data_IF_568261971927
#
_entry.id   IF_568261971927
#
_cell.length_a   1.000
_cell.length_b   1.000
_cell.length_c   1.000
_cell.angle_alpha   90.00
_cell.angle_beta   90.00
_cell.angle_gamma   90.00
#
_symmetry.space_group_name_H-M   'P 1'
#
loop_
_entity.id
_entity.type
_entity.pdbx_description
1 polymer ?
#
# COMPACT_ATOMS: atom_id res chain seq x y z
N UNK A 1 34.29 -55.81 -1.64
CA UNK A 1 34.90 -54.15 -1.27
C UNK A 1 35.28 -53.57 -2.96
N UNK A 2 34.39 -53.40 -3.52
CA UNK A 2 34.14 -51.68 -3.59
C UNK A 2 35.58 -50.59 -3.95
N UNK A 3 35.81 -50.24 -4.70
CA UNK A 3 35.69 -48.68 -4.92
C UNK A 3 35.95 -48.18 -6.48
N UNK A 4 34.79 -47.86 -7.16
CA UNK A 4 34.75 -46.39 -7.86
C UNK A 4 35.21 -45.99 -8.77
N UNK A 5 34.22 -46.45 -9.62
CA UNK A 5 34.21 -45.67 -11.33
C UNK A 5 33.93 -44.21 -10.76
N UNK A 6 35.01 -43.30 -11.86
CA UNK A 6 34.63 -41.84 -12.12
C UNK A 6 33.43 -41.71 -13.54
N UNK A 7 32.37 -41.41 -13.38
CA UNK A 7 31.61 -40.82 -14.23
C UNK A 7 31.77 -39.37 -14.43
N UNK A 8 31.98 -39.11 -14.88
CA UNK A 8 32.16 -37.44 -15.35
C UNK A 8 30.72 -37.08 -15.80
N UNK A 9 29.65 -36.43 -15.36
CA UNK A 9 28.20 -35.76 -15.76
C UNK A 9 28.96 -34.61 -16.74
N UNK A 10 28.92 -34.96 -18.19
CA UNK A 10 28.47 -33.81 -18.66
C UNK A 10 27.67 -33.00 -18.75
N UNK A 11 27.68 -31.80 -18.19
CA UNK A 11 26.71 -30.81 -18.35
C UNK A 11 25.84 -30.03 -19.70
N UNK A 12 25.04 -30.36 -20.62
CA UNK A 12 24.41 -29.37 -21.79
C UNK A 12 24.21 -28.11 -21.75
N UNK A 13 24.92 -27.41 -22.03
CA UNK A 13 24.48 -25.94 -22.46
C UNK A 13 23.53 -25.40 -22.51
N UNK A 14 23.06 -24.23 -22.10
CA UNK A 14 21.73 -23.77 -21.64
C UNK A 14 20.82 -23.41 -22.57
N UNK A 15 19.80 -24.09 -22.88
CA UNK A 15 18.99 -23.84 -24.00
C UNK A 15 17.93 -22.03 -23.86
N UNK A 16 17.91 -21.20 -24.46
CA UNK A 16 17.82 -20.10 -24.92
C UNK A 16 16.47 -20.04 -24.52
N UNK A 17 15.69 -18.87 -23.52
CA UNK A 17 14.42 -18.41 -23.22
C UNK A 17 13.80 -18.36 -24.49
N UNK A 18 13.91 -18.37 -25.72
CA UNK A 18 13.30 -17.94 -27.14
C UNK A 18 12.67 -19.03 -27.47
N UNK A 19 12.84 -19.90 -27.49
CA UNK A 19 12.34 -21.17 -28.15
C UNK A 19 11.29 -21.91 -27.21
N UNK A 20 10.67 -22.01 -25.97
CA UNK A 20 9.78 -22.45 -25.47
C UNK A 20 8.47 -21.80 -25.64
N UNK A 21 8.17 -20.71 -26.56
CA UNK A 21 7.09 -20.26 -26.88
C UNK A 21 6.31 -20.59 -28.73
N UNK A 22 6.84 -21.83 -28.96
CA UNK A 22 6.59 -22.59 -30.04
C UNK A 22 5.62 -23.54 -30.37
N UNK A 23 5.16 -24.08 -29.10
CA UNK A 23 3.71 -25.04 -29.50
C UNK A 23 2.44 -24.75 -28.60
N UNK A 24 1.53 -24.86 -29.90
CA UNK A 24 0.12 -24.11 -29.86
C UNK A 24 -0.48 -25.45 -29.16
N UNK A 25 -0.58 -26.34 -28.67
CA UNK A 25 -0.64 -27.62 -28.05
C UNK A 25 -0.45 -27.30 -26.33
N UNK A 26 0.21 -27.08 -25.54
CA UNK A 26 -0.23 -26.46 -24.35
C UNK A 26 -1.01 -25.52 -23.62
N UNK A 27 -1.42 -24.61 -24.72
CA UNK A 27 -2.76 -23.54 -24.40
C UNK A 27 -3.79 -24.15 -24.17
N UNK A 28 -4.56 -25.27 -24.38
CA UNK A 28 -5.87 -26.44 -23.99
C UNK A 28 -5.78 -26.95 -22.52
N UNK A 29 -4.49 -26.59 -22.11
CA UNK A 29 -4.84 -27.28 -20.70
C UNK A 29 -4.83 -26.52 -19.61
N UNK A 30 -4.82 -24.86 -19.79
CA UNK A 30 -4.54 -24.24 -18.99
C UNK A 30 -5.92 -23.33 -18.64
N UNK A 31 -6.93 -23.77 -19.72
CA UNK A 31 -8.44 -23.39 -19.39
C UNK A 31 -9.29 -23.95 -18.69
N UNK A 32 -9.36 -24.84 -17.79
CA UNK A 32 -9.68 -25.96 -17.07
C UNK A 32 -10.24 -25.37 -15.63
N UNK A 33 -9.30 -25.09 -15.47
CA UNK A 33 -9.15 -24.64 -13.74
C UNK A 33 -9.66 -23.22 -12.96
N UNK A 34 -10.51 -22.53 -13.76
CA UNK A 34 -10.89 -21.08 -13.74
C UNK A 34 -12.10 -21.09 -12.42
N UNK A 35 -12.77 -22.75 -12.10
CA UNK A 35 -13.80 -22.61 -11.48
C UNK A 35 -13.44 -23.49 -10.17
N UNK A 36 -12.60 -22.90 -9.04
CA UNK A 36 -12.60 -23.09 -7.53
C UNK A 36 -12.10 -21.97 -6.97
N UNK A 37 -13.51 -21.45 -5.73
CA UNK A 37 -12.74 -20.01 -5.26
C UNK A 37 -11.45 -20.54 -4.45
N UNK A 38 -11.08 -18.90 -4.92
CA UNK A 38 -9.45 -18.73 -4.12
C UNK A 38 -9.63 -18.48 -2.84
N UNK A 39 -9.24 -19.13 -1.87
CA UNK A 39 -8.76 -18.80 -0.50
C UNK A 39 -7.40 -18.09 -0.70
N UNK A 40 -7.75 -16.53 -0.20
CA UNK A 40 -6.39 -15.86 0.01
C UNK A 40 -5.84 -16.41 1.30
N UNK A 41 -4.53 -16.75 1.15
CA UNK A 41 -3.17 -16.29 1.24
C UNK A 41 -2.44 -17.17 -0.28
N UNK A 42 -1.98 -16.23 -1.34
CA UNK A 42 -0.72 -16.90 -2.42
C UNK A 42 0.36 -15.89 -1.72
N UNK A 43 1.05 -16.41 -0.54
CA UNK A 43 2.81 -15.63 -0.39
C UNK A 43 3.25 -15.67 -1.95
N UNK A 44 3.74 -14.19 -2.09
CA UNK A 44 4.63 -14.13 -3.28
C UNK A 44 5.82 -15.03 -2.89
N UNK A 45 5.71 -15.52 -4.34
CA UNK A 45 7.46 -16.70 -4.33
C UNK A 45 8.39 -15.76 -4.49
N UNK A 46 8.92 -15.88 -3.37
CA UNK A 46 10.02 -14.60 -3.55
C UNK A 46 11.56 -15.38 -4.50
N UNK A 47 11.74 -15.03 -5.50
CA UNK A 47 12.69 -15.54 -5.99
C UNK A 47 14.21 -15.20 -5.82
N UNK A 48 15.01 -16.13 -5.08
CA UNK A 48 15.94 -15.37 -5.35
C UNK A 48 16.75 -13.82 -5.87
N UNK A 49 16.60 -12.84 -4.73
CA UNK A 49 16.57 -11.74 -5.21
C UNK A 49 16.78 -10.84 -3.80
N UNK A 50 17.05 -9.73 -4.26
CA UNK A 50 17.69 -8.58 -2.87
C UNK A 50 16.63 -8.51 -1.54
N UNK A 51 17.59 -9.08 -0.45
CA UNK A 51 16.48 -9.44 1.32
C UNK A 51 16.46 -8.25 1.79
N UNK A 52 15.51 -7.77 2.68
CA UNK A 52 15.90 -6.56 3.56
C UNK A 52 17.59 -6.29 3.68
N UNK A 53 17.62 -7.36 4.40
CA UNK A 53 19.22 -7.36 4.54
C UNK A 53 20.24 -6.88 3.40
N UNK A 54 19.81 -6.75 2.49
CA UNK A 54 20.81 -6.78 1.38
C UNK A 54 20.61 -5.20 1.08
N UNK A 55 19.46 -4.49 1.34
CA UNK A 55 19.10 -3.10 1.43
C UNK A 55 20.31 -2.12 1.77
N UNK A 56 20.65 -0.93 1.16
CA UNK A 56 21.58 0.37 1.98
C UNK A 56 20.85 0.35 3.16
N UNK A 57 21.68 0.80 4.37
CA UNK A 57 21.20 1.16 5.31
C UNK A 57 20.12 2.80 5.67
N UNK A 58 20.00 3.69 4.51
CA UNK A 58 18.83 4.44 4.15
C UNK A 58 17.92 3.69 4.08
N UNK A 59 17.44 2.98 3.09
CA UNK A 59 17.04 2.30 2.37
C UNK A 59 15.71 1.37 3.15
N UNK A 60 17.02 0.73 4.45
CA UNK A 60 16.34 0.11 5.52
C UNK A 60 15.33 1.02 6.52
N UNK A 61 15.98 2.14 7.06
CA UNK A 61 15.72 3.29 7.72
C UNK A 61 14.51 3.56 7.15
N UNK A 62 14.27 4.11 6.18
CA UNK A 62 12.80 4.71 5.56
C UNK A 62 12.14 3.70 5.61
N UNK A 63 11.94 2.55 4.94
CA UNK A 63 11.23 1.51 5.05
C UNK A 63 10.63 1.13 6.30
N UNK A 64 11.37 0.73 7.45
CA UNK A 64 11.07 0.78 9.07
C UNK A 64 10.24 1.72 9.37
N UNK A 65 10.79 3.23 9.11
CA UNK A 65 9.91 4.68 9.04
C UNK A 65 8.58 4.90 8.78
N UNK A 66 8.71 4.47 7.57
CA UNK A 66 7.25 5.01 6.20
C UNK A 66 6.61 3.64 6.36
N UNK A 67 6.93 2.55 6.03
CA UNK A 67 6.05 1.97 5.82
C UNK A 67 4.52 1.58 7.26
N UNK A 68 4.21 2.10 8.58
CA UNK A 68 3.12 2.12 9.24
C UNK A 68 2.32 2.97 8.35
N UNK A 69 2.56 4.35 8.33
CA UNK A 69 2.45 5.31 7.90
C UNK A 69 1.67 4.74 6.50
N UNK A 70 2.20 4.36 5.36
CA UNK A 70 1.44 4.14 4.14
C UNK A 70 0.23 3.02 4.61
N UNK A 71 0.71 2.02 5.32
CA UNK A 71 -0.23 1.08 5.61
C UNK A 71 -1.83 2.05 6.33
N UNK A 72 -1.50 2.62 6.64
CA UNK A 72 -2.63 3.21 7.55
C UNK A 72 -3.47 3.99 6.87
N UNK A 73 -2.49 4.63 5.37
CA UNK A 73 -3.11 5.29 4.43
C UNK A 73 -4.37 4.21 3.81
N UNK A 74 -3.37 2.97 3.09
CA UNK A 74 -4.47 1.98 2.36
C UNK A 74 -5.76 1.59 3.56
N UNK A 75 -5.36 2.06 4.48
CA UNK A 75 -6.66 1.14 5.60
C UNK A 75 -7.85 1.95 5.27
N UNK A 76 -6.84 3.55 5.25
CA UNK A 76 -8.09 5.03 5.07
C UNK A 76 -9.07 5.03 3.63
N UNK A 77 -7.88 4.42 2.56
CA UNK A 77 -8.73 3.54 1.38
C UNK A 77 -9.95 3.18 0.96
N UNK A 78 -9.93 1.93 2.28
CA UNK A 78 -10.28 1.23 2.28
C UNK A 78 -11.52 1.41 3.23
N UNK A 79 -11.25 2.12 4.19
CA UNK A 79 -12.31 1.98 5.30
C UNK A 79 -13.03 3.47 5.36
N UNK A 80 -12.52 4.59 4.68
CA UNK A 80 -13.18 5.51 4.08
C UNK A 80 -13.34 6.22 3.22
N UNK A 81 -12.78 5.98 2.37
CA UNK A 81 -12.84 6.32 0.66
C UNK A 81 -13.95 5.10 0.28
N UNK A 82 -13.52 4.16 0.11
CA UNK A 82 -14.92 3.18 -0.48
C UNK A 82 -16.20 3.43 -0.52
N UNK A 83 -16.41 3.60 1.27
CA UNK A 83 -17.93 4.19 1.94
C UNK A 83 -18.40 5.39 1.59
N UNK A 84 -17.31 6.19 0.73
CA UNK A 84 -18.17 7.24 0.19
C UNK A 84 -18.74 7.17 -1.37
N UNK A 85 -18.71 6.42 -2.14
CA UNK A 85 -18.19 5.74 -3.52
C UNK A 85 -19.97 6.21 -3.74
N UNK A 86 -20.64 4.94 -3.09
CA UNK A 86 -22.05 5.22 -2.89
C UNK A 86 -22.68 6.46 -2.45
N UNK A 87 -22.20 7.41 -1.60
CA UNK A 87 -22.84 8.70 -1.46
C UNK A 87 -22.22 9.90 -2.86
N UNK A 88 -23.08 10.36 -3.74
CA UNK A 88 -22.52 11.45 -3.87
C UNK A 88 -22.74 13.09 -3.35
N UNK A 89 -23.82 12.86 -2.72
CA UNK A 89 -23.79 14.30 -1.71
C UNK A 89 -22.93 13.82 -0.81
N UNK A 90 -21.91 13.27 -0.71
CA UNK A 90 -20.68 13.61 0.04
C UNK A 90 -18.86 13.26 -0.84
N UNK A 91 -19.27 13.42 -1.99
CA UNK A 91 -18.33 13.24 -2.82
C UNK A 91 -16.98 14.23 -2.29
N UNK A 92 -18.06 15.90 -1.92
CA UNK A 92 -16.64 16.59 -1.51
C UNK A 92 -15.54 16.19 -0.70
N UNK A 93 -16.09 15.22 0.05
CA UNK A 93 -15.05 14.47 1.13
C UNK A 93 -13.90 13.62 0.59
N UNK A 94 -14.35 13.68 -0.99
CA UNK A 94 -13.43 12.87 -1.94
C UNK A 94 -12.84 13.76 -2.61
N UNK A 95 -12.98 14.74 -2.76
CA UNK A 95 -12.55 15.99 -3.62
C UNK A 95 -11.19 16.54 -2.37
N UNK A 96 -12.04 16.98 -1.25
CA UNK A 96 -10.66 17.40 -0.29
C UNK A 96 -9.64 16.68 -0.09
N UNK A 97 -9.33 15.22 -0.50
CA UNK A 97 -8.16 14.87 -0.03
C UNK A 97 -7.32 15.32 -1.65
N UNK A 98 -7.64 15.95 -1.86
CA UNK A 98 -6.13 16.50 -3.13
C UNK A 98 -6.07 18.71 -2.44
N UNK A 99 -7.06 19.03 -1.61
CA UNK A 99 -7.10 20.40 -1.60
C UNK A 99 -6.02 20.54 -0.32
N UNK A 100 -5.34 21.31 -0.74
CA UNK A 100 -4.17 22.22 0.51
C UNK A 100 -5.60 23.29 1.31
N UNK A 101 -4.94 23.29 2.65
CA UNK A 101 -5.99 24.49 3.28
C UNK A 101 -4.79 25.23 3.64
N UNK A 102 -5.22 26.44 3.13
CA UNK A 102 -3.92 27.95 3.70
C UNK A 102 -4.53 28.22 5.42
N UNK A 103 -4.04 28.21 5.89
CA UNK A 103 -3.82 28.23 7.41
C UNK A 103 -3.41 29.30 7.64
N UNK A 104 -3.15 30.46 7.18
CA UNK A 104 -2.62 31.91 7.01
C UNK A 104 -1.61 31.46 6.69
N UNK A 105 -0.36 31.94 7.65
CA UNK A 105 1.00 32.09 7.21
C UNK A 105 1.49 30.69 6.58
N UNK A 106 1.30 29.62 6.74
CA UNK A 106 1.43 28.30 5.88
C UNK A 106 0.47 27.68 5.07
N UNK A 107 0.91 27.01 4.18
CA UNK A 107 -0.03 26.40 3.12
C UNK A 107 0.19 24.65 3.91
N UNK A 108 -1.32 24.37 4.63
CA UNK A 108 -0.86 23.10 5.14
C UNK A 108 -1.32 22.10 3.82
N UNK A 109 -0.63 20.99 3.62
CA UNK A 109 0.26 19.88 2.92
C UNK A 109 -1.74 19.03 2.21
N UNK A 110 -1.57 18.92 1.37
CA UNK A 110 -3.30 18.06 0.76
C UNK A 110 -3.22 16.52 2.01
N UNK A 111 -4.22 16.16 2.16
CA UNK A 111 -3.83 14.74 2.48
C UNK A 111 -3.70 13.68 1.59
N UNK A 112 -3.70 13.67 0.40
CA UNK A 112 -2.91 12.87 -0.63
C UNK A 112 -1.04 13.16 -0.81
N UNK A 113 -1.16 14.43 -0.17
CA UNK A 113 0.48 14.68 -0.38
C UNK A 113 0.84 14.35 1.26
N UNK A 114 0.40 14.28 1.81
CA UNK A 114 1.20 13.97 3.37
C UNK A 114 1.06 12.76 3.83
N UNK A 115 -0.24 12.03 3.16
CA UNK A 115 -0.40 10.34 3.52
C UNK A 115 0.04 9.44 2.52
N UNK A 116 -0.16 9.72 1.62
CA UNK A 116 0.22 8.51 0.55
C UNK A 116 1.79 9.07 -0.07
N UNK A 117 1.01 10.56 -1.08
CA UNK A 117 2.81 10.35 -2.28
C UNK A 117 3.90 10.72 -1.80
N UNK A 118 3.92 11.66 -0.25
CA UNK A 118 5.41 11.77 0.86
C UNK A 118 5.77 10.66 0.92
N UNK A 119 5.24 9.72 1.58
CA UNK A 119 5.88 8.65 2.19
C UNK A 119 6.39 7.38 0.90
N UNK A 120 5.39 7.47 -0.35
CA UNK A 120 5.69 6.73 -1.30
C UNK A 120 6.93 6.85 -1.52
N UNK A 121 7.02 8.37 -1.91
CA UNK A 121 7.85 9.11 -2.70
C UNK A 121 9.42 8.64 -2.02
N UNK A 122 9.77 9.09 -0.88
CA UNK A 122 10.81 9.09 -0.17
C UNK A 122 11.51 7.37 -0.10
N UNK A 123 9.86 6.55 -0.02
CA UNK A 123 10.36 5.56 -0.48
C UNK A 123 11.45 4.80 -1.67
N UNK A 124 10.50 4.82 -2.53
CA UNK A 124 10.79 4.66 -3.88
C UNK A 124 12.23 5.61 -4.12
N UNK A 125 12.59 6.65 -3.37
CA UNK A 125 13.63 7.13 -4.23
C UNK A 125 14.64 6.33 -3.19
N UNK A 126 14.64 6.18 -1.91
CA UNK A 126 15.62 5.36 -0.55
C UNK A 126 16.16 4.07 -1.74
N UNK A 127 15.22 3.50 -2.14
CA UNK A 127 15.42 1.83 -2.70
C UNK A 127 15.84 2.03 -4.25
N UNK A 128 17.50 1.17 -4.33
CA UNK A 128 17.64 1.04 -5.32
C UNK A 128 16.57 0.65 -6.55
N UNK A 129 16.73 1.00 -8.08
CA UNK A 129 16.18 0.49 -9.14
C UNK A 129 16.05 -1.36 -9.09
N UNK A 130 16.90 -1.85 -8.71
CA UNK A 130 16.99 -3.06 -9.25
C UNK A 130 16.18 -4.19 -8.06
N UNK A 131 16.07 -3.34 -6.99
CA UNK A 131 15.47 -3.78 -5.61
C UNK A 131 13.62 -2.96 -5.35
N UNK A 132 13.24 -3.02 -6.85
CA UNK A 132 11.61 -2.17 -6.83
C UNK A 132 11.74 -0.79 -6.68
N UNK A 133 12.74 -0.18 -6.99
CA UNK A 133 12.83 1.41 -6.85
C UNK A 133 11.92 1.93 -8.12
N UNK A 134 12.25 1.31 -9.18
CA UNK A 134 12.01 1.96 -10.47
C UNK A 134 9.78 1.36 -10.51
N UNK A 135 9.96 0.09 -10.19
CA UNK A 135 8.92 -0.27 -9.92
C UNK A 135 7.61 0.57 -8.84
N UNK A 136 8.21 1.01 -8.03
CA UNK A 136 7.53 1.99 -6.76
C UNK A 136 7.26 3.51 -7.76
N UNK A 137 8.25 3.29 -8.28
CA UNK A 137 8.11 5.14 -9.01
C UNK A 137 7.13 5.04 -10.03
N UNK A 138 7.25 3.98 -10.37
CA UNK A 138 5.96 3.67 -11.92
C UNK A 138 4.70 3.60 -11.21
N UNK A 139 4.98 2.86 -10.14
CA UNK A 139 3.06 2.91 -9.19
C UNK A 139 2.81 3.95 -8.81
N UNK A 140 3.86 4.48 -7.99
CA UNK A 140 3.31 6.54 -7.42
C UNK A 140 2.85 7.06 -8.71
N UNK A 141 3.88 7.16 -10.13
CA UNK A 141 2.49 8.03 -10.89
C UNK A 141 1.42 7.81 -11.11
N UNK A 142 1.39 6.66 -11.46
CA UNK A 142 -0.08 5.90 -11.72
C UNK A 142 -1.05 5.89 -10.59
N UNK A 143 -0.51 5.61 -9.29
CA UNK A 143 -1.52 5.72 -8.13
C UNK A 143 -1.73 7.79 -8.09
N UNK A 144 -0.56 8.47 -8.42
CA UNK A 144 -1.04 10.47 -8.12
C UNK A 144 -2.16 10.58 -9.34
N UNK A 145 -1.73 9.98 -10.59
CA UNK A 145 -3.30 10.39 -11.60
C UNK A 145 -4.28 9.72 -11.14
N UNK A 146 -4.33 8.73 -11.00
CA UNK A 146 -5.59 7.67 -10.51
C UNK A 146 -6.19 9.05 -9.05
N UNK A 147 -5.14 9.06 -8.39
CA UNK A 147 -6.00 10.05 -7.18
C UNK A 147 -6.72 11.54 -7.48
N UNK A 148 -5.59 12.14 -8.44
CA UNK A 148 -6.49 13.47 -9.10
C UNK A 148 -7.72 13.40 -9.76
N UNK A 149 -7.50 12.64 -10.44
CA UNK A 149 -8.72 11.87 -11.39
C UNK A 149 -9.87 11.81 -10.62
N UNK A 150 -9.67 10.62 -9.62
CA UNK A 150 -10.88 10.68 -9.07
C UNK A 150 -11.77 11.63 -7.80
N UNK A 151 -10.85 12.76 -7.37
CA UNK A 151 -10.89 13.85 -6.84
C UNK A 151 -11.90 15.08 -8.11
N UNK A 152 -11.12 15.27 -9.05
CA UNK A 152 -11.99 16.12 -10.24
C UNK A 152 -13.09 15.06 -10.79
N UNK A 153 -13.30 14.13 -10.60
CA UNK A 153 -15.04 13.40 -10.87
C UNK A 153 -15.65 13.69 -9.72
N UNK A 154 -14.98 13.10 -8.63
CA UNK A 154 -15.98 13.78 -7.63
C UNK A 154 -16.59 14.70 -7.10
N UNK A 155 -15.50 15.90 -7.49
CA UNK A 155 -15.91 17.07 -7.60
C UNK A 155 -17.08 18.07 -8.71
N UNK A 156 -17.33 17.05 -9.98
CA UNK A 156 -18.09 17.33 -10.63
C UNK A 156 -19.32 16.80 -10.65
N UNK A 157 -19.22 15.56 -10.26
CA UNK A 157 -20.43 14.51 -9.77
C UNK A 157 -20.75 15.11 -8.45
N UNK A 158 -20.15 15.75 -7.69
CA UNK A 158 -21.05 16.11 -6.06
C UNK A 158 -22.24 16.65 -6.14
N UNK A 159 -22.98 16.36 -5.64
CA UNK A 159 -24.51 16.84 -5.49
C UNK A 159 -24.58 18.02 -4.09
N UNK A 160 -23.54 17.85 -3.25
CA UNK A 160 -23.79 19.37 -2.03
C UNK A 160 -23.88 20.28 -2.86
N UNK A 161 -25.04 20.79 -2.30
CA UNK A 161 -26.30 22.18 -2.83
C UNK A 161 -26.92 21.68 -4.36
N UNK A 162 -27.00 20.86 -4.91
CA UNK A 162 -27.74 20.27 -5.95
C UNK A 162 -28.35 19.40 -5.81
N UNK A 163 -29.62 19.65 -6.73
CA UNK A 163 -30.86 19.00 -6.54
C UNK A 163 -31.18 17.63 -7.27
N UNK A 164 -30.08 17.71 -8.30
CA UNK A 164 -29.66 16.24 -9.51
C UNK A 164 -28.42 15.63 -9.44
N UNK A 165 -28.93 14.07 -9.33
CA UNK A 165 -28.52 13.38 -9.16
C UNK A 165 -26.92 13.09 -10.26
N UNK A 166 -25.94 12.32 -9.90
CA UNK A 166 -24.79 12.01 -11.15
C UNK A 166 -25.38 11.31 -11.69
N UNK A 167 -25.23 11.29 -13.30
CA UNK A 167 -25.50 10.05 -14.43
C UNK A 167 -24.65 8.43 -13.52
N UNK A 168 -25.40 7.58 -13.98
CA UNK A 168 -24.68 6.26 -13.94
C UNK A 168 -23.17 6.37 -14.64
N UNK A 169 -23.39 6.72 -15.50
CA UNK A 169 -21.70 6.97 -16.06
C UNK A 169 -21.04 7.34 -15.55
N UNK A 170 -21.39 8.82 -14.91
CA UNK A 170 -20.28 9.39 -13.57
C UNK A 170 -20.15 8.79 -12.10
N UNK A 171 -20.98 8.17 -11.34
CA UNK A 171 -20.46 7.23 -11.04
C UNK A 171 -19.66 5.76 -11.17
N UNK A 172 -19.97 5.29 -11.89
CA UNK A 172 -18.83 4.47 -13.05
C UNK A 172 -17.78 4.50 -12.47
N UNK A 173 -17.43 6.01 -13.64
CA UNK A 173 -16.06 6.78 -13.82
C UNK A 173 -15.66 6.65 -12.27
N UNK A 174 -16.20 7.13 -11.72
CA UNK A 174 -15.83 7.41 -10.08
C UNK A 174 -15.02 6.00 -9.65
N UNK A 175 -15.97 5.01 -9.80
CA UNK A 175 -15.73 3.77 -8.90
C UNK A 175 -14.27 2.84 -10.07
N UNK A 176 -14.97 3.45 -10.64
CA UNK A 176 -13.42 3.18 -12.35
C UNK A 176 -11.83 3.66 -11.87
N UNK A 177 -12.11 5.05 -11.49
CA UNK A 177 -10.95 5.88 -11.31
C UNK A 177 -10.49 5.07 -9.50
N UNK A 178 -11.18 4.92 -8.57
CA UNK A 178 -10.87 4.57 -7.24
C UNK A 178 -10.06 2.74 -7.59
N UNK A 179 -10.80 1.94 -8.41
CA UNK A 179 -10.32 0.57 -8.59
C UNK A 179 -8.25 1.28 -9.26
N UNK A 180 -8.76 2.19 -10.32
CA UNK A 180 -7.20 2.01 -11.26
C UNK A 180 -6.51 2.76 -9.77
N UNK A 181 -6.69 3.49 -9.03
CA UNK A 181 -5.98 3.88 -7.76
C UNK A 181 -5.22 2.93 -7.06
N UNK A 182 -6.43 1.94 -6.52
CA UNK A 182 -6.80 0.74 -5.59
C UNK A 182 -5.42 -0.17 -6.48
N UNK A 183 -5.53 -0.61 -7.62
CA UNK A 183 -4.68 -1.58 -8.15
C UNK A 183 -3.10 -0.76 -8.35
N UNK A 184 -2.98 0.08 -8.02
CA UNK A 184 -2.20 1.31 -8.41
C UNK A 184 -1.22 1.28 -6.95
N UNK A 185 -1.57 1.60 -5.93
CA UNK A 185 -1.18 1.52 -5.09
C UNK A 185 -0.85 -0.15 -3.90
N UNK A 186 -1.68 -1.43 -4.53
CA UNK A 186 -1.36 -2.51 -4.77
C UNK A 186 -0.39 -2.89 -5.19
N UNK A 187 0.41 -2.51 -6.37
CA UNK A 187 1.32 -2.20 -7.46
C UNK A 187 2.69 -2.22 -6.29
N UNK A 188 2.43 -0.89 -5.73
CA UNK A 188 3.55 -0.78 -5.18
C UNK A 188 3.76 -1.04 -4.09
N UNK A 189 2.72 -1.73 -3.25
CA UNK A 189 2.62 -2.49 -2.26
C UNK A 189 3.80 -4.18 -2.46
N UNK A 190 3.41 -4.20 -4.15
CA UNK A 190 3.86 -5.87 -4.45
C UNK A 190 5.47 -5.33 -4.33
N UNK A 191 5.84 -4.13 -5.29
CA UNK A 191 7.32 -4.16 -5.33
C UNK A 191 7.99 -3.61 -3.96
N UNK A 192 7.36 -3.08 -3.08
CA UNK A 192 7.74 -2.74 -1.87
C UNK A 192 8.19 -4.30 -0.93
N UNK A 193 7.14 -4.78 -0.73
CA UNK A 193 7.14 -6.14 -0.36
C UNK A 193 8.40 -7.17 -0.24
N UNK A 194 8.45 -6.73 -1.74
CA UNK A 194 9.37 -8.05 -2.44
C UNK A 194 10.88 -7.55 -2.34
N UNK A 195 11.43 -6.15 -2.55
CA UNK A 195 12.48 -5.87 -2.13
C UNK A 195 12.99 -5.62 -0.30
N UNK A 196 11.50 -5.97 -0.08
CA UNK A 196 11.74 -6.10 1.87
C UNK A 196 11.22 -7.93 2.48
N UNK A 197 12.03 -8.61 1.41
CA UNK A 197 11.35 -10.01 1.60
C UNK A 197 12.65 -10.01 2.71
N UNK A 198 12.29 -11.10 3.67
CA UNK A 198 12.91 -11.68 4.91
C UNK A 198 13.03 -10.79 6.37
N UNK A 199 12.51 -9.14 5.61
CA UNK A 199 12.32 -8.35 7.55
C UNK A 199 11.12 -9.05 8.01
N UNK A 200 12.08 -9.31 9.36
CA UNK A 200 11.25 -9.60 10.82
C UNK A 200 9.73 -8.74 10.35
N UNK A 201 8.78 -9.34 10.90
CA UNK A 201 7.16 -8.77 11.48
C UNK A 201 7.74 -8.29 12.79
N UNK A 202 7.26 -7.36 13.16
CA UNK A 202 7.02 -7.01 14.94
C UNK A 202 6.49 -8.10 15.67
N UNK A 203 6.31 -9.40 15.11
CA UNK A 203 5.78 -10.73 15.76
C UNK A 203 6.64 -12.04 15.57
N UNK A 204 7.96 -11.32 15.12
CA UNK A 204 8.71 -12.49 14.69
C UNK A 204 8.86 -13.52 13.59
N UNK A 205 7.61 -13.49 13.02
CA UNK A 205 7.13 -14.21 11.53
C UNK A 205 7.79 -13.12 10.16
N UNK A 206 7.92 -14.14 8.99
CA UNK A 206 8.69 -13.39 7.79
C UNK A 206 7.27 -13.03 7.37
N UNK A 207 6.57 -11.72 7.62
CA UNK A 207 5.05 -11.81 6.49
C UNK A 207 5.27 -10.48 6.04
N UNK A 208 4.71 -10.09 4.60
CA UNK A 208 4.26 -8.82 4.09
C UNK A 208 4.45 -8.23 4.94
N UNK A 209 4.49 -6.69 5.41
CA UNK A 209 4.20 -5.60 6.46
C UNK A 209 3.26 -5.00 5.63
N UNK A 210 2.94 -4.96 4.24
CA UNK A 210 2.15 -4.32 4.01
C UNK A 210 1.10 -5.37 3.19
N UNK A 211 -0.02 -5.09 3.57
CA UNK A 211 -1.57 -5.96 2.75
C UNK A 211 -2.33 -4.94 1.87
N UNK A 212 -2.28 -5.50 1.06
CA UNK A 212 -3.14 -5.08 -0.46
C UNK A 212 -4.42 -4.71 0.03
N UNK A 213 -5.26 -3.85 -1.28
CA UNK A 213 -6.41 -3.33 -1.35
C UNK A 213 -7.52 -4.59 -1.84
N UNK A 214 -8.28 -5.37 -1.48
CA UNK A 214 -9.39 -5.79 -2.35
C UNK A 214 -9.71 -5.21 -2.86
N UNK A 215 -10.20 -5.69 -4.20
CA UNK A 215 -11.33 -5.84 -5.38
C UNK A 215 -12.69 -5.33 -4.25
N UNK A 216 -13.24 -3.94 -4.11
CA UNK A 216 -14.09 -3.50 -3.26
C UNK A 216 -13.89 -3.67 -1.99
N UNK A 217 -12.79 -3.76 -1.41
CA UNK A 217 -12.82 -3.89 -0.05
C UNK A 217 -13.05 -5.33 0.59
N UNK A 218 -13.44 -6.17 -0.18
CA UNK A 218 -14.40 -7.53 0.58
C UNK A 218 -13.16 -8.34 0.95
N UNK A 219 -13.54 -8.82 1.89
CA UNK A 219 -12.35 -10.02 2.53
C UNK A 219 -11.03 -9.38 3.06
N UNK A 220 -11.18 -7.59 3.31
CA UNK A 220 -9.98 -6.86 3.77
C UNK A 220 -9.55 -7.51 5.26
N UNK A 221 -8.19 -8.21 5.28
CA UNK A 221 -8.15 -8.75 6.36
C UNK A 221 -8.44 -7.69 8.23
N UNK A 222 -7.77 -6.65 7.87
CA UNK A 222 -7.34 -5.75 9.15
C UNK A 222 -9.02 -5.21 9.20
N UNK A 223 -8.92 -4.76 10.51
CA UNK A 223 -10.12 -4.59 11.14
C UNK A 223 -10.51 -2.89 11.13
N UNK A 224 -11.76 -2.52 10.73
CA UNK A 224 -12.07 -1.43 10.56
C UNK A 224 -12.51 -0.61 11.95
N UNK A 225 -12.89 -1.79 12.95
CA UNK A 225 -12.89 -1.16 14.35
C UNK A 225 -11.82 -0.83 15.01
N UNK A 226 -10.67 -1.74 14.81
CA UNK A 226 -9.40 -1.24 15.68
C UNK A 226 -8.87 0.10 14.88
N UNK A 227 -9.49 0.24 13.30
CA UNK A 227 -8.85 0.89 13.04
C UNK A 227 -9.38 2.59 13.17
N UNK A 228 -10.18 2.23 13.70
CA UNK A 228 -11.51 3.79 14.17
C UNK A 228 -10.95 3.99 15.67
N UNK A 229 -10.92 3.11 16.35
CA UNK A 229 -10.46 3.33 18.02
C UNK A 229 -8.97 3.44 17.84
N UNK A 230 -7.65 3.27 16.94
CA UNK A 230 -6.12 4.11 16.62
C UNK A 230 -6.89 5.48 16.59
N UNK A 231 -7.53 5.85 15.40
CA UNK A 231 -7.72 7.13 14.82
C UNK A 231 -8.56 8.11 16.18
N UNK A 232 -9.57 7.73 16.97
CA UNK A 232 -9.99 8.43 17.90
C UNK A 232 -9.23 8.34 18.83
N UNK A 233 -8.37 7.52 19.66
CA UNK A 233 -7.01 7.71 20.58
C UNK A 233 -6.24 8.53 20.16
N UNK A 234 -5.55 8.61 18.44
CA UNK A 234 -4.37 9.65 18.27
C UNK A 234 -5.29 10.91 18.49
N UNK A 235 -6.73 11.06 18.31
CA UNK A 235 -7.20 12.19 18.33
C UNK A 235 -6.94 12.83 19.44
N UNK A 236 -7.78 12.07 20.46
CA UNK A 236 -7.52 12.14 22.16
C UNK A 236 -5.92 12.91 22.46
N UNK A 237 -5.19 12.29 22.03
CA UNK A 237 -3.75 12.10 22.39
C UNK A 237 -3.03 13.77 21.94
N UNK A 238 -3.56 14.02 20.60
CA UNK A 238 -3.61 15.43 20.09
C UNK A 238 -4.11 16.08 20.89
N UNK A 239 -5.13 16.34 21.62
CA UNK A 239 -5.83 17.27 21.77
C UNK A 239 -5.78 17.19 23.47
N UNK A 240 -5.07 16.33 24.18
CA UNK A 240 -4.61 16.29 25.49
C UNK A 240 -2.84 16.80 25.68
N UNK A 241 -2.32 17.65 24.43
CA UNK A 241 -1.22 18.20 24.67
C UNK A 241 -0.04 17.56 24.30
N UNK A 242 -0.12 15.82 23.43
CA UNK A 242 0.92 15.25 22.65
C UNK A 242 1.92 15.49 22.39
N UNK A 243 2.28 16.65 22.14
CA UNK A 243 3.51 17.58 21.52
C UNK A 243 4.35 18.01 22.85
N UNK A 244 3.45 17.99 23.67
CA UNK A 244 4.42 18.49 25.49
C UNK A 244 4.65 16.91 25.71
N UNK A 245 3.85 15.99 25.54
CA UNK A 245 4.72 14.90 26.55
C UNK A 245 5.56 13.93 25.09
N UNK A 246 5.31 14.55 24.01
CA UNK A 246 6.94 13.76 22.81
C UNK A 246 7.81 14.13 22.70
N UNK A 247 8.15 15.38 23.77
CA UNK A 247 9.46 15.89 23.93
C UNK A 247 10.24 15.28 24.95
N UNK A 248 9.45 14.45 26.20
CA UNK A 248 10.01 14.27 27.60
C UNK A 248 10.35 12.28 26.70
N UNK A 249 9.58 11.68 26.30
CA UNK A 249 10.00 10.42 25.91
C UNK A 249 11.50 9.82 25.25
N UNK A 250 12.41 11.27 24.89
CA UNK A 250 13.34 10.97 24.34
C UNK A 250 13.91 11.25 22.87
N UNK A 251 14.85 11.35 22.26
CA UNK A 251 15.20 11.08 20.93
C UNK A 251 14.94 10.17 20.17
N UNK A 252 13.72 9.61 20.26
CA UNK A 252 13.14 8.67 19.77
C UNK A 252 11.73 9.91 18.82
N UNK A 253 12.46 10.73 18.28
CA UNK A 253 11.63 11.12 17.35
C UNK A 253 12.16 11.16 15.96
N UNK A 254 11.93 9.60 15.84
CA UNK A 254 11.79 9.00 14.58
C UNK A 254 10.47 8.33 14.40
N UNK A 255 9.61 8.24 15.45
CA UNK A 255 8.24 7.91 15.64
C UNK A 255 7.21 9.11 15.35
N UNK A 256 7.87 9.91 14.59
CA UNK A 256 6.75 11.17 13.89
C UNK A 256 6.64 10.65 12.70
N UNK A 257 6.44 9.96 11.84
CA UNK A 257 6.09 9.61 10.35
C UNK A 257 4.31 8.60 10.05
N UNK A 258 3.75 8.70 10.94
CA UNK A 258 2.27 9.08 10.95
C UNK A 258 2.08 10.26 11.59
N UNK A 259 1.88 11.13 10.90
CA UNK A 259 0.99 12.26 11.23
C UNK A 259 -0.48 11.91 11.84
N UNK A 260 -0.49 12.38 13.02
CA UNK A 260 -1.65 11.60 13.94
C UNK A 260 -1.72 10.20 14.55
N UNK A 261 -0.87 9.46 14.81
CA UNK A 261 -1.18 8.13 15.60
C UNK A 261 -0.08 8.28 16.50
N UNK A 262 -0.14 9.00 18.09
CA UNK A 262 0.70 9.07 18.75
C UNK A 262 -0.02 7.65 19.79
N UNK A 263 0.87 7.21 20.35
CA UNK A 263 0.37 5.73 21.35
C UNK A 263 -1.03 5.70 22.74
N UNK A 264 -1.41 7.10 22.91
CA UNK A 264 -2.15 7.22 24.14
C UNK A 264 -3.30 6.88 24.06
N UNK A 265 -3.63 5.33 24.56
CA UNK A 265 -4.97 4.49 23.84
C UNK A 265 -4.89 3.37 24.41
N UNK A 266 -6.03 2.71 24.56
CA UNK A 266 -5.89 0.71 24.13
C UNK A 266 -5.58 0.43 22.98
N UNK A 267 -5.50 1.07 22.20
CA UNK A 267 -5.26 0.27 20.52
C UNK A 267 -4.08 1.32 20.60
N UNK A 268 -2.65 0.45 20.25
CA UNK A 268 -1.32 1.36 19.95
C UNK A 268 -1.10 0.64 18.32
N UNK A 269 -0.18 0.87 18.22
CA UNK A 269 0.23 0.89 16.54
C UNK A 269 0.66 -0.97 16.83
N UNK A 270 1.52 -1.31 17.99
CA UNK A 270 1.47 -2.65 18.18
C UNK A 270 0.63 -3.54 17.54
N UNK A 271 -0.43 -3.34 18.55
CA UNK A 271 -1.81 -4.23 18.82
C UNK A 271 -2.15 -4.15 17.21
N UNK A 272 -2.64 -2.81 16.47
CA UNK A 272 -3.36 -2.34 14.89
C UNK A 272 -2.15 -3.18 13.98
N UNK A 273 -1.17 -3.95 13.86
CA UNK A 273 -0.19 -3.93 12.94
C UNK A 273 -0.43 -6.11 13.35
N UNK A 274 -0.45 -5.91 14.54
CA UNK A 274 -0.79 -7.68 14.91
C UNK A 274 -1.50 -8.70 14.58
N UNK A 275 -2.69 -7.64 13.78
CA UNK A 275 -3.61 -8.63 13.12
C UNK A 275 -3.26 -9.18 11.69
#
# INVERSE_FOLDING_TARGET
MLLFGCLSVRVPPSLSRREAMSSPLAAAAAASLAAAGSPWPAAAVVADGVTYDDLPPKAQQAYQQYWPALQLAADSYVFELYDLLPEPGRWDSIGAITESTDIGSAASVSKLEREYLTPMRILALAFPPDAGGEEMQAALNKFQGSMFQLSRLARAGQTTGNVAAPSAKEVAAVEKTWDDGRTAINSFFEALNSGTAGAASASGKVAPRLVGIPPKGAGYPRSKKLYTQLRKDAALCRNRGGEALAGLWGNLMVYGTVPGVNPCGSVNMANYFAQ
#
